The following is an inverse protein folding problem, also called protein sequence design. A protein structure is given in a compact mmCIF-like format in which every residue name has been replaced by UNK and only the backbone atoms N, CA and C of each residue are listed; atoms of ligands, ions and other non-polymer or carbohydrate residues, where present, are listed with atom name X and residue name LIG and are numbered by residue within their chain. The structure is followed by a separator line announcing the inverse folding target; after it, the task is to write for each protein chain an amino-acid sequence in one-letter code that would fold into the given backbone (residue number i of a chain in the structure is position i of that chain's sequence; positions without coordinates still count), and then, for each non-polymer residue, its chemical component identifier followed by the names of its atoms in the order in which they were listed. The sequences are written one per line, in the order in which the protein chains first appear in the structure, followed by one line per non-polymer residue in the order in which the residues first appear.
data_IF_351668579395
#
_entry.id   IF_351668579395
#
_cell.length_a   1.000
_cell.length_b   1.000
_cell.length_c   1.000
_cell.angle_alpha   90.00
_cell.angle_beta   90.00
_cell.angle_gamma   90.00
#
_symmetry.space_group_name_H-M   'P 1'
#
loop_
_entity.id
_entity.type
_entity.pdbx_description
1 polymer ?
#
# COMPACT_ATOMS: atom_id res chain seq x y z
N UNK A 1 15.02 -4.66 13.32
CA UNK A 1 13.87 -4.07 13.82
C UNK A 1 13.03 -4.13 14.42
N UNK A 2 11.84 -3.47 15.36
CA UNK A 2 11.41 -3.00 16.57
C UNK A 2 10.22 -3.83 15.94
N UNK A 3 9.34 -4.09 16.81
CA UNK A 3 7.82 -3.88 16.30
C UNK A 3 6.92 -2.57 15.71
N UNK A 4 7.83 -1.59 16.95
CA UNK A 4 7.49 -0.24 16.22
C UNK A 4 7.91 0.25 14.87
N UNK A 5 8.99 0.08 14.66
CA UNK A 5 9.54 0.36 13.13
C UNK A 5 9.21 -0.37 12.11
N UNK A 6 8.99 -1.93 12.48
CA UNK A 6 8.19 -2.48 11.39
C UNK A 6 6.61 -1.45 11.42
N UNK A 7 5.78 -1.69 11.90
CA UNK A 7 4.24 -0.73 11.81
C UNK A 7 5.04 0.75 11.21
N UNK A 8 5.72 1.16 11.75
CA UNK A 8 6.16 2.46 11.14
C UNK A 8 6.14 3.01 9.23
N UNK A 9 6.99 1.52 9.59
CA UNK A 9 7.46 1.25 7.50
C UNK A 9 6.10 0.51 6.88
N UNK A 10 5.03 -0.17 7.53
CA UNK A 10 3.69 -0.20 6.81
C UNK A 10 2.42 0.55 6.94
N UNK A 11 2.89 1.60 7.90
CA UNK A 11 2.29 2.66 7.14
C UNK A 11 2.14 3.96 6.38
N UNK A 12 3.95 3.73 6.40
CA UNK A 12 4.19 4.68 5.18
C UNK A 12 3.97 3.93 3.81
N UNK A 13 4.38 2.54 3.89
CA UNK A 13 3.81 2.16 2.47
C UNK A 13 2.45 2.39 2.50
N UNK A 14 1.29 2.31 3.22
CA UNK A 14 0.11 2.64 3.04
C UNK A 14 0.00 3.48 2.60
N UNK A 15 0.51 5.01 3.36
CA UNK A 15 0.56 6.10 2.84
C UNK A 15 0.80 6.42 1.56
N UNK A 16 1.81 5.89 1.09
CA UNK A 16 2.23 5.85 -0.36
C UNK A 16 1.49 4.96 -1.51
N UNK A 17 1.26 4.37 -1.04
CA UNK A 17 0.19 3.42 -1.93
C UNK A 17 -1.45 4.36 -1.97
N UNK A 18 -1.78 4.63 -0.57
CA UNK A 18 -2.87 5.83 -0.54
C UNK A 18 -3.27 7.26 -1.95
N UNK A 19 -1.74 7.41 -1.94
CA UNK A 19 -1.07 8.73 -2.82
C UNK A 19 -1.53 8.35 -4.02
N UNK A 20 -0.96 7.17 -4.66
CA UNK A 20 -0.69 6.71 -5.82
C UNK A 20 -2.44 6.45 -6.34
N UNK A 21 -2.97 5.92 -6.10
CA UNK A 21 -4.60 5.57 -5.88
C UNK A 21 -5.58 6.67 -6.48
N UNK A 22 -5.25 7.82 -5.30
CA UNK A 22 -5.44 9.27 -5.76
C UNK A 22 -4.77 10.07 -6.95
N UNK A 23 -3.64 9.72 -7.29
CA UNK A 23 -3.28 10.58 -8.44
C UNK A 23 -3.46 9.76 -9.63
N UNK A 24 -3.67 8.23 -9.59
CA UNK A 24 -4.59 7.35 -10.50
C UNK A 24 -6.14 8.17 -10.68
N UNK A 25 -6.84 8.16 -9.88
CA UNK A 25 -8.03 8.62 -9.78
C UNK A 25 -8.38 9.62 -10.28
N UNK A 26 -7.37 10.62 -10.50
CA UNK A 26 -7.84 12.04 -10.86
C UNK A 26 -7.31 12.04 -12.42
N UNK A 27 -5.80 10.96 -13.11
CA UNK A 27 -5.95 10.38 -14.62
C UNK A 27 -7.53 10.04 -14.69
N UNK A 28 -7.58 9.23 -14.60
CA UNK A 28 -8.68 7.94 -15.30
C UNK A 28 -10.00 9.27 -15.00
N UNK A 29 -10.46 9.92 -14.43
CA UNK A 29 -11.40 10.83 -14.03
C UNK A 29 -11.23 12.05 -14.85
N UNK A 30 -9.76 12.32 -15.48
CA UNK A 30 -9.72 13.41 -16.79
C UNK A 30 -9.62 12.94 -17.64
N UNK A 31 -9.41 11.39 -18.03
CA UNK A 31 -8.87 10.95 -19.12
C UNK A 31 -7.82 11.06 -20.12
N UNK A 32 -7.05 11.11 -19.56
CA UNK A 32 -5.40 11.64 -20.03
C UNK A 32 -4.38 10.35 -19.69
N UNK A 33 -3.55 10.50 -20.49
CA UNK A 33 -2.48 9.64 -19.83
C UNK A 33 -2.34 8.36 -19.68
N UNK A 34 -3.00 7.51 -21.05
CA UNK A 34 -3.26 5.86 -20.60
C UNK A 34 -1.92 5.39 -20.26
N UNK A 35 -1.22 5.37 -20.70
CA UNK A 35 0.15 4.83 -20.49
C UNK A 35 0.78 5.01 -19.04
N UNK A 36 1.07 6.11 -18.40
CA UNK A 36 0.76 6.78 -17.13
C UNK A 36 -0.34 6.04 -16.03
N UNK A 37 -1.56 5.56 -16.33
CA UNK A 37 -2.43 5.03 -15.90
C UNK A 37 -1.99 3.57 -15.39
N UNK A 38 -1.51 3.16 -17.03
CA UNK A 38 -0.88 1.87 -16.84
C UNK A 38 0.30 1.19 -15.71
N UNK A 39 0.84 2.28 -15.66
CA UNK A 39 1.84 2.36 -15.31
C UNK A 39 1.67 2.71 -13.24
N UNK A 40 1.36 3.38 -13.15
CA UNK A 40 0.81 3.71 -12.18
C UNK A 40 -0.16 2.35 -11.34
N UNK A 41 -0.90 1.93 -11.87
CA UNK A 41 -1.77 0.70 -11.99
C UNK A 41 -0.60 -0.45 -11.13
N UNK A 42 -0.04 -0.71 -12.10
CA UNK A 42 1.49 -1.22 -11.81
C UNK A 42 2.27 -1.39 -10.73
N UNK A 43 2.78 0.08 -10.13
CA UNK A 43 3.42 0.07 -9.12
C UNK A 43 2.36 -0.21 -7.57
N UNK A 44 0.75 0.44 -7.60
CA UNK A 44 -0.13 0.50 -7.18
C UNK A 44 -0.36 -1.28 -6.46
N UNK A 45 -0.48 -1.85 -7.45
CA UNK A 45 -0.16 -3.55 -7.22
C UNK A 45 0.88 -4.26 -6.57
N UNK A 46 2.12 -4.06 -6.73
CA UNK A 46 2.85 -3.93 -6.53
C UNK A 46 3.05 -3.80 -4.31
N UNK A 47 3.07 -2.43 -4.25
CA UNK A 47 3.13 -1.87 -3.14
C UNK A 47 1.84 -2.20 -2.31
N UNK A 48 0.43 -3.05 -2.92
CA UNK A 48 -0.45 -3.53 -2.44
C UNK A 48 -0.44 -5.27 -1.84
N UNK A 49 0.84 -5.89 -2.68
CA UNK A 49 1.00 -7.27 -2.51
C UNK A 49 1.74 -6.85 -1.62
N UNK A 50 2.93 -6.21 -1.23
CA UNK A 50 3.84 -5.55 -0.60
C UNK A 50 3.46 -5.72 0.84
N UNK A 51 2.33 -5.02 1.23
CA UNK A 51 1.57 -4.42 2.31
C UNK A 51 0.99 -5.67 2.98
N UNK A 52 0.48 -6.54 1.89
CA UNK A 52 -0.22 -7.60 2.43
C UNK A 52 0.28 -8.57 2.74
N UNK A 53 1.72 -8.97 2.03
CA UNK A 53 2.73 -9.90 2.67
C UNK A 53 3.07 -9.07 3.59
N UNK A 54 3.48 -8.03 4.26
CA UNK A 54 3.73 -7.77 5.38
C UNK A 54 3.10 -7.69 6.63
N UNK A 55 1.68 -7.44 6.16
CA UNK A 55 0.43 -7.74 7.26
C UNK A 55 0.05 -9.49 7.56
N UNK A 56 0.42 -10.03 6.91
CA UNK A 56 0.15 -11.63 6.58
C UNK A 56 1.65 -12.27 7.70
N UNK A 57 2.74 -11.77 7.61
CA UNK A 57 3.94 -11.85 8.07
C UNK A 57 4.07 -12.00 10.02
N UNK A 58 2.88 -10.73 9.64
CA UNK A 58 2.95 -10.47 11.41
C UNK A 58 1.79 -11.46 11.72
N UNK A 59 2.29 -12.47 12.10
CA UNK A 59 1.02 -13.06 13.26
C UNK A 59 0.98 -12.40 14.03
N UNK A 60 -0.65 -11.41 14.13
CA UNK A 60 -0.94 -10.37 15.21
C UNK A 60 -0.99 -11.11 16.55
N UNK A 61 -0.32 -11.27 17.56
CA UNK A 61 -0.67 -12.15 18.49
C UNK A 61 -2.19 -12.50 18.74
N UNK A 62 -2.42 -13.38 18.50
CA UNK A 62 -3.87 -13.57 18.81
C UNK A 62 -4.22 -13.43 20.49
N UNK A 63 -5.23 -12.60 20.36
CA UNK A 63 -5.56 -11.64 21.11
C UNK A 63 -5.12 -12.07 22.43
N UNK A 64 -4.31 -11.84 23.26
CA UNK A 64 -4.14 -12.91 24.67
C UNK A 64 -4.98 -12.56 25.49
N UNK A 65 -5.66 -13.76 25.82
CA UNK A 65 -7.09 -13.29 26.91
C UNK A 65 -6.17 -12.63 28.29
N UNK A 66 -7.04 -11.43 28.48
CA UNK A 66 -6.63 -10.63 29.70
C UNK A 66 -8.33 -9.80 30.00
#
# INVERSE_FOLDING_TARGET
MTLAEYVDNQQVVAMNLKSIISALHDLMMARIAPDAQEELISIALDMAITLNRGLDSVSLPEGGDA
#
